data_IF_338577854450
#
_entry.id   IF_338577854450
#
_cell.length_a   1.000
_cell.length_b   1.000
_cell.length_c   1.000
_cell.angle_alpha   90.00
_cell.angle_beta   90.00
_cell.angle_gamma   90.00
#
_symmetry.space_group_name_H-M   'P 1'
#
loop_
_entity.id
_entity.type
_entity.pdbx_description
1 polymer ?
#
# COMPACT_ATOMS: atom_id res chain seq x y z
N UNK A 1 1.91 -1.27 -10.68
CA UNK A 1 1.70 -1.39 -8.94
C UNK A 1 0.90 -2.62 -8.32
N UNK A 2 0.04 -3.10 -9.49
CA UNK A 2 -0.94 -4.01 -8.55
C UNK A 2 -0.55 -5.09 -10.07
N UNK A 3 -1.38 -6.39 -9.30
CA UNK A 3 -1.46 -7.43 -10.57
C UNK A 3 -2.87 -8.27 -10.28
N UNK A 4 -3.30 -7.50 -11.09
CA UNK A 4 -4.84 -7.56 -11.06
C UNK A 4 -5.46 -8.93 -11.45
N UNK A 5 -6.03 -9.66 -10.71
CA UNK A 5 -7.45 -10.61 -11.30
C UNK A 5 -8.72 -10.49 -10.94
N UNK A 6 -9.33 -9.12 -11.26
CA UNK A 6 -10.29 -8.57 -10.83
C UNK A 6 -11.45 -8.54 -12.03
N UNK A 7 -12.89 -8.01 -11.75
CA UNK A 7 -13.58 -8.03 -12.64
C UNK A 7 -13.96 -7.38 -14.46
N UNK A 8 -12.62 -6.69 -14.45
CA UNK A 8 -11.97 -5.70 -15.74
C UNK A 8 -10.62 -6.56 -16.00
N UNK A 9 -10.45 -7.66 -16.20
CA UNK A 9 -9.65 -8.00 -16.12
C UNK A 9 -8.79 -8.17 -17.96
N UNK A 10 -9.86 -7.77 -18.86
CA UNK A 10 -9.55 -8.02 -20.19
C UNK A 10 -8.77 -6.23 -20.66
N UNK A 11 -8.98 -5.65 -19.32
CA UNK A 11 -8.93 -4.00 -20.08
C UNK A 11 -7.61 -3.66 -19.50
N UNK A 12 -7.13 -2.38 -20.69
CA UNK A 12 -5.63 -2.33 -20.34
C UNK A 12 -5.49 -1.15 -19.63
N UNK A 13 -6.49 -1.00 -18.41
CA UNK A 13 -6.42 -0.12 -17.35
C UNK A 13 -5.40 -0.39 -16.07
N UNK A 14 -5.04 -2.00 -16.09
CA UNK A 14 -4.60 -2.59 -15.22
C UNK A 14 -3.26 -3.23 -14.92
N UNK A 15 -2.66 -2.97 -13.69
CA UNK A 15 -1.39 -4.03 -13.94
C UNK A 15 -1.55 -5.46 -13.54
N UNK A 16 -0.63 -6.16 -14.20
CA UNK A 16 -0.57 -7.64 -13.99
C UNK A 16 0.71 -8.34 -13.74
N UNK A 17 1.65 -7.58 -12.87
CA UNK A 17 2.95 -8.06 -12.43
C UNK A 17 3.43 -7.15 -11.20
N UNK A 18 2.31 -6.22 -10.64
CA UNK A 18 2.70 -5.43 -9.86
C UNK A 18 2.61 -6.34 -8.63
N UNK A 19 3.43 -6.19 -7.19
CA UNK A 19 3.16 -6.89 -5.92
C UNK A 19 2.26 -6.92 -5.34
N UNK A 20 1.54 -5.68 -5.17
CA UNK A 20 -0.21 -5.62 -4.47
C UNK A 20 -1.33 -6.56 -5.88
N UNK A 21 -1.89 -7.27 -5.10
CA UNK A 21 -2.82 -8.51 -5.66
C UNK A 21 -4.27 -7.51 -5.44
N UNK A 22 -5.29 -7.90 -6.06
CA UNK A 22 -6.60 -7.30 -6.60
C UNK A 22 -6.89 -8.49 -7.08
N UNK A 23 -8.15 -9.22 -6.65
CA UNK A 23 -9.01 -10.11 -7.21
C UNK A 23 -10.64 -10.19 -7.01
N UNK A 24 -11.08 -10.57 -7.48
CA UNK A 24 -13.06 -10.37 -7.46
C UNK A 24 -12.88 -11.46 -5.62
N UNK A 25 -14.36 -10.75 -5.22
CA UNK A 25 -14.98 -11.17 -3.80
C UNK A 25 -15.22 -12.48 -4.04
N UNK A 26 -15.24 -13.36 -3.06
CA UNK A 26 -15.51 -14.87 -3.02
C UNK A 26 -16.86 -15.19 -2.80
N UNK A 27 -17.53 -14.58 -2.50
CA UNK A 27 -19.10 -14.69 -2.52
C UNK A 27 -19.74 -13.04 -2.04
N UNK A 28 -20.84 -12.52 -3.34
CA UNK A 28 -21.38 -11.18 -3.15
C UNK A 28 -22.68 -11.75 -3.49
N UNK A 29 -23.68 -11.71 -2.07
CA UNK A 29 -25.11 -12.26 -2.36
C UNK A 29 -25.74 -11.79 -3.14
N UNK A 30 -25.32 -10.27 -3.60
CA UNK A 30 -26.72 -9.66 -4.34
C UNK A 30 -26.12 -8.66 -5.02
N UNK A 31 -24.56 -9.19 -5.57
CA UNK A 31 -24.32 -8.67 -7.13
C UNK A 31 -24.69 -8.87 -8.36
N UNK A 32 -25.57 -9.81 -8.39
CA UNK A 32 -26.55 -9.63 -9.83
C UNK A 32 -27.28 -8.83 -9.87
N UNK A 33 -28.15 -8.61 -8.89
CA UNK A 33 -29.14 -7.79 -8.29
C UNK A 33 -28.98 -6.54 -8.22
N UNK A 34 -28.05 -5.99 -7.88
CA UNK A 34 -27.54 -4.73 -8.25
C UNK A 34 -27.08 -4.05 -9.20
N UNK A 35 -26.24 -5.56 -10.38
CA UNK A 35 -25.57 -4.74 -11.68
C UNK A 35 -27.14 -4.71 -12.18
N UNK A 36 -28.25 -5.63 -12.33
CA UNK A 36 -29.64 -5.33 -13.05
C UNK A 36 -30.28 -4.27 -12.65
N UNK A 37 -30.35 -3.57 -11.09
CA UNK A 37 -31.34 -2.84 -10.54
C UNK A 37 -30.50 -1.61 -11.16
N UNK A 38 -29.04 -1.33 -11.97
CA UNK A 38 -28.30 -0.71 -12.25
C UNK A 38 -28.87 -0.39 -13.89
N UNK A 39 -29.30 -1.45 -14.81
CA UNK A 39 -29.21 -1.15 -15.91
C UNK A 39 -30.67 -1.21 -16.10
N UNK A 40 -31.65 -1.52 -15.54
CA UNK A 40 -33.07 -0.90 -15.48
C UNK A 40 -33.11 0.62 -16.19
N UNK A 41 -32.05 1.48 -15.06
CA UNK A 41 -32.11 2.63 -15.01
C UNK A 41 -31.26 3.05 -15.94
N UNK A 42 -30.57 2.49 -17.23
CA UNK A 42 -29.86 2.54 -18.25
C UNK A 42 -28.43 3.02 -17.81
N UNK A 43 -27.69 2.40 -16.76
CA UNK A 43 -26.87 2.93 -16.44
C UNK A 43 -25.62 1.37 -17.16
N UNK A 44 -24.45 1.74 -17.96
CA UNK A 44 -23.78 0.52 -18.44
C UNK A 44 -23.09 0.05 -17.21
N UNK A 45 -22.53 -0.46 -17.36
CA UNK A 45 -21.49 -1.66 -16.77
C UNK A 45 -19.99 -1.27 -16.99
N UNK A 46 -19.26 -0.61 -16.19
CA UNK A 46 -17.54 -0.01 -16.96
C UNK A 46 -16.74 -0.38 -15.58
N UNK A 47 -15.46 -0.63 -15.78
CA UNK A 47 -14.33 -0.17 -14.95
C UNK A 47 -14.63 1.02 -14.18
N UNK A 48 -14.76 0.96 -12.18
CA UNK A 48 -15.10 2.31 -11.91
C UNK A 48 -12.95 2.54 -12.09
N UNK A 49 -12.44 2.46 -12.30
CA UNK A 49 -10.91 3.11 -12.29
C UNK A 49 -10.63 3.33 -13.18
N UNK A 50 -11.43 2.93 -14.39
CA UNK A 50 -11.02 3.99 -15.90
C UNK A 50 -11.89 5.36 -16.04
N UNK A 51 -12.13 5.29 -17.67
CA UNK A 51 -12.87 6.73 -17.97
C UNK A 51 -13.84 7.08 -17.19
N UNK A 52 -13.66 8.48 -16.30
CA UNK A 52 -15.03 8.95 -15.29
C UNK A 52 -15.99 9.44 -16.25
N UNK A 53 -17.12 7.97 -16.02
CA UNK A 53 -18.38 7.99 -16.24
C UNK A 53 -19.61 7.47 -15.30
N UNK A 54 -20.75 8.35 -15.65
CA UNK A 54 -22.20 7.49 -14.81
C UNK A 54 -22.45 5.80 -15.28
N UNK A 55 -21.84 4.93 -14.15
CA UNK A 55 -21.95 3.75 -14.49
C UNK A 55 -22.28 2.93 -13.45
N UNK A 56 -22.06 1.61 -13.40
CA UNK A 56 -22.29 0.74 -12.39
C UNK A 56 -21.16 -0.27 -12.89
N UNK A 57 -20.76 -1.13 -11.22
CA UNK A 57 -19.83 -1.98 -11.73
C UNK A 57 -20.24 -2.97 -10.04
N UNK A 58 -19.10 -4.39 -10.53
CA UNK A 58 -18.70 -4.92 -9.14
C UNK A 58 -17.70 -4.48 -8.31
N UNK A 59 -17.53 -4.90 -7.34
CA UNK A 59 -16.19 -4.19 -6.69
C UNK A 59 -15.53 -5.43 -6.35
N UNK A 60 -14.20 -5.19 -6.94
CA UNK A 60 -13.10 -6.13 -6.57
C UNK A 60 -12.51 -5.82 -5.26
N UNK A 61 -11.61 -6.51 -4.68
CA UNK A 61 -11.09 -6.22 -3.37
C UNK A 61 -9.30 -6.40 -3.51
N UNK A 62 -8.48 -5.48 -2.50
CA UNK A 62 -7.56 -6.09 -2.45
C UNK A 62 -7.01 -7.39 -1.47
N UNK A 63 -7.46 -8.15 -2.09
CA UNK A 63 -7.24 -9.47 -1.49
C UNK A 63 -6.74 -10.34 -2.03
N UNK A 64 -5.88 -11.57 -1.54
CA UNK A 64 -5.18 -12.47 -1.97
C UNK A 64 -5.50 -14.17 -1.36
N UNK A 65 -6.48 -14.80 -2.27
CA UNK A 65 -6.81 -15.93 -2.10
C UNK A 65 -7.92 -15.65 -0.35
N UNK A 66 -9.00 -14.76 -1.03
CA UNK A 66 -10.19 -14.55 0.04
C UNK A 66 -9.55 -13.31 1.59
N UNK A 67 -8.38 -13.27 1.41
CA UNK A 67 -7.88 -12.53 2.74
C UNK A 67 -7.30 -11.44 2.47
N UNK A 68 -7.29 -10.58 3.16
CA UNK A 68 -6.53 -8.61 2.86
C UNK A 68 -4.73 -9.14 2.54
N UNK A 69 -5.21 -7.89 1.88
CA UNK A 69 -3.40 -8.46 1.16
C UNK A 69 -3.30 -7.10 1.17
N UNK A 70 -2.78 -6.13 2.50
CA UNK A 70 -2.21 -5.06 2.53
C UNK A 70 -0.39 -4.85 1.52
N UNK A 71 -0.66 -3.80 1.52
CA UNK A 71 0.72 -3.31 1.33
C UNK A 71 2.24 -3.62 1.88
N UNK A 72 1.61 -4.00 3.28
CA UNK A 72 3.13 -4.68 4.05
C UNK A 72 3.59 -6.46 3.26
N UNK A 73 2.14 -7.01 3.21
CA UNK A 73 2.14 -7.88 2.59
C UNK A 73 2.85 -8.01 1.37
N UNK A 74 2.50 -6.76 0.60
CA UNK A 74 2.37 -6.40 -0.71
C UNK A 74 4.63 -6.39 -0.99
N UNK A 75 4.92 -5.58 -0.33
CA UNK A 75 5.89 -4.62 -0.95
C UNK A 75 7.11 -5.03 0.24
N UNK A 76 6.55 -5.43 1.58
CA UNK A 76 7.87 -5.06 3.04
C UNK A 76 8.20 -7.05 2.89
N UNK A 77 6.93 -7.91 3.55
CA UNK A 77 7.08 -9.09 3.33
C UNK A 77 8.16 -9.84 3.01
N UNK A 78 7.77 -9.54 1.61
CA UNK A 78 9.20 -10.45 0.40
C UNK A 78 10.53 -10.05 0.86
N UNK A 79 10.95 -8.91 1.03
CA UNK A 79 12.31 -8.40 1.23
C UNK A 79 12.65 -8.31 2.75
N UNK A 80 11.81 -8.67 3.46
CA UNK A 80 12.09 -8.22 4.87
C UNK A 80 13.71 -9.05 5.45
N UNK A 81 14.43 -10.31 4.87
CA UNK A 81 15.41 -10.58 5.06
C UNK A 81 16.60 -9.91 4.23
N UNK A 82 16.48 -9.10 3.69
CA UNK A 82 18.06 -7.98 3.41
C UNK A 82 18.24 -7.36 4.65
N UNK A 83 19.62 -7.60 4.10
CA UNK A 83 20.68 -6.41 5.38
C UNK A 83 20.58 -5.31 5.72
N UNK A 84 20.46 -4.55 4.71
CA UNK A 84 19.93 -3.21 4.68
C UNK A 84 18.37 -2.80 4.58
N UNK A 85 17.56 -3.36 5.28
CA UNK A 85 16.54 -3.17 5.61
C UNK A 85 16.18 -3.72 7.02
N UNK A 86 16.00 -2.36 8.26
CA UNK A 86 14.83 -2.87 9.23
C UNK A 86 13.71 -2.48 8.95
N UNK A 87 12.83 -3.11 10.24
CA UNK A 87 11.58 -2.62 10.30
C UNK A 87 11.32 -2.27 12.04
N UNK A 88 10.97 -1.48 12.56
CA UNK A 88 10.62 -1.37 13.68
C UNK A 88 9.26 -1.39 14.23
N UNK A 89 8.12 -2.28 14.76
CA UNK A 89 6.91 -1.87 14.88
C UNK A 89 7.58 -1.18 16.36
N UNK A 90 5.77 -0.73 16.78
CA UNK A 90 5.82 0.25 18.29
C UNK A 90 6.43 1.15 18.50
N UNK A 91 7.09 1.50 17.27
CA UNK A 91 8.15 3.13 17.15
C UNK A 91 6.54 3.95 16.90
N UNK A 92 6.57 5.28 18.15
CA UNK A 92 6.46 6.67 17.87
C UNK A 92 7.44 7.71 17.54
N UNK A 93 7.37 8.40 16.31
CA UNK A 93 8.50 9.04 15.75
C UNK A 93 7.68 10.28 16.77
N UNK A 94 8.87 10.93 17.60
CA UNK A 94 8.72 12.37 18.01
C UNK A 94 9.33 13.38 17.85
N UNK A 95 10.84 13.01 17.29
CA UNK A 95 11.08 14.38 16.33
C UNK A 95 11.55 14.33 15.21
N UNK A 96 12.12 15.21 14.43
CA UNK A 96 13.32 14.88 13.05
C UNK A 96 14.09 15.60 13.67
N UNK A 97 15.42 15.07 13.32
CA UNK A 97 17.15 15.83 13.63
C UNK A 97 17.63 16.36 12.47
N UNK A 98 17.49 17.56 12.92
CA UNK A 98 18.78 18.22 11.53
C UNK A 98 19.88 18.73 11.98
N UNK A 99 21.21 19.27 11.00
CA UNK A 99 22.43 19.25 10.94
C UNK A 99 21.85 20.70 11.03
N UNK A 100 23.15 21.24 10.95
CA UNK A 100 23.46 22.55 10.39
C UNK A 100 23.33 23.38 9.19
N UNK A 101 23.19 22.49 8.35
CA UNK A 101 22.56 22.81 7.13
C UNK A 101 21.23 22.95 6.80
N UNK A 102 20.67 22.76 7.54
CA UNK A 102 19.44 22.44 7.89
C UNK A 102 19.17 21.06 7.34
N UNK A 103 19.53 20.08 6.91
CA UNK A 103 18.99 18.42 6.31
C UNK A 103 18.81 17.85 7.49
N UNK A 104 17.27 16.94 7.12
CA UNK A 104 16.94 16.39 7.72
C UNK A 104 17.83 14.74 8.15
N UNK A 105 18.58 14.54 8.97
CA UNK A 105 19.45 13.65 9.28
C UNK A 105 19.07 12.09 10.30
N UNK A 106 17.82 12.64 10.75
CA UNK A 106 17.69 11.75 12.05
C UNK A 106 15.96 11.72 12.12
N UNK A 107 15.92 10.62 13.18
CA UNK A 107 14.93 10.93 13.99
C UNK A 107 14.60 10.53 15.42
N UNK A 108 14.30 10.78 16.43
CA UNK A 108 14.27 10.61 17.70
C UNK A 108 12.13 9.46 17.72
N UNK A 109 12.68 8.40 18.67
CA UNK A 109 11.54 7.90 18.48
C UNK A 109 11.05 7.35 19.84
N UNK A 110 9.99 7.14 20.59
CA UNK A 110 9.64 5.94 21.80
C UNK A 110 9.33 4.88 20.99
N UNK A 111 10.03 3.80 21.52
CA UNK A 111 9.74 2.58 21.38
C UNK A 111 9.70 1.50 22.52
N UNK A 112 7.66 0.66 22.40
CA UNK A 112 7.47 0.16 23.05
C UNK A 112 7.50 1.07 24.72
N UNK A 113 7.22 2.39 24.48
CA UNK A 113 6.99 3.34 25.66
C UNK A 113 8.19 3.52 26.24
N UNK A 114 9.95 3.27 25.85
CA UNK A 114 10.89 3.92 25.71
C UNK A 114 11.24 4.17 24.93
N UNK A 115 11.85 6.00 25.45
CA UNK A 115 12.66 7.09 24.69
C UNK A 115 14.01 6.25 24.23
N UNK A 116 14.01 6.30 23.10
CA UNK A 116 15.61 5.48 22.04
C UNK A 116 16.04 6.80 21.50
N UNK A 117 17.19 7.51 22.41
CA UNK A 117 17.85 8.43 21.28
C UNK A 117 18.78 7.91 20.27
N UNK A 118 18.81 6.37 19.98
CA UNK A 118 19.20 6.40 19.25
C UNK A 118 19.01 6.92 17.52
N UNK A 119 20.09 7.49 16.86
CA UNK A 119 19.42 8.21 15.61
C UNK A 119 19.70 7.28 14.62
N UNK A 120 18.09 7.34 14.37
CA UNK A 120 17.70 6.48 12.82
C UNK A 120 17.94 7.46 12.10
N UNK A 121 19.11 7.27 10.96
CA UNK A 121 19.10 7.82 10.08
C UNK A 121 18.00 7.74 9.00
N UNK A 122 17.55 8.98 8.65
CA UNK A 122 16.53 9.04 7.98
C UNK A 122 16.58 9.64 6.53
N UNK A 123 16.03 8.08 5.47
CA UNK A 123 16.13 8.56 4.07
C UNK A 123 15.17 9.22 3.66
N UNK A 124 14.25 10.33 3.34
CA UNK A 124 13.55 10.56 2.91
C UNK A 124 13.40 10.77 1.47
N UNK A 125 12.94 9.75 0.99
CA UNK A 125 12.36 9.52 -0.54
C UNK A 125 10.79 9.13 -0.44
N UNK A 126 10.12 10.87 -0.87
CA UNK A 126 9.10 10.82 -1.03
C UNK A 126 7.69 10.37 -0.70
N UNK A 127 7.50 10.81 0.91
CA UNK A 127 6.55 10.38 1.12
C UNK A 127 5.53 11.56 2.16
N UNK A 128 4.93 12.37 1.73
CA UNK A 128 3.68 13.24 2.31
C UNK A 128 2.87 12.48 3.06
N UNK A 129 3.41 13.01 4.19
CA UNK A 129 2.11 12.59 4.98
C UNK A 129 1.30 11.47 5.78
N UNK A 130 2.42 10.32 5.99
CA UNK A 130 1.45 9.67 7.08
C UNK A 130 2.59 8.68 8.16
N UNK A 131 3.55 9.06 9.17
CA UNK A 131 4.11 8.55 10.23
C UNK A 131 3.62 7.27 10.78
N UNK A 132 3.51 5.71 10.07
CA UNK A 132 2.90 4.56 11.32
C UNK A 132 3.62 3.71 10.99
N UNK A 133 5.28 3.84 10.43
CA UNK A 133 5.87 2.62 10.38
C UNK A 133 7.63 3.35 9.50
N UNK A 134 8.28 3.52 10.67
CA UNK A 134 9.78 3.85 10.16
C UNK A 134 10.85 2.52 9.30
N UNK A 135 10.73 2.75 8.04
CA UNK A 135 11.32 1.58 7.55
C UNK A 135 12.87 2.65 7.29
N UNK A 136 13.68 1.34 7.00
CA UNK A 136 15.19 1.78 7.89
C UNK A 136 16.08 0.71 6.71
N UNK A 137 17.13 1.99 5.88
CA UNK A 137 18.05 1.52 5.63
C UNK A 137 19.37 1.81 6.21
N UNK A 138 20.47 1.17 6.26
CA UNK A 138 21.33 0.87 6.54
C UNK A 138 22.65 1.01 5.33
N UNK A 139 23.64 1.97 4.99
CA UNK A 139 24.71 1.62 4.13
C UNK A 139 25.45 0.97 4.76
N UNK A 140 25.79 -0.46 4.02
CA UNK A 140 27.15 -1.36 4.30
C UNK A 140 28.02 -1.29 2.94
N UNK A 141 29.19 -1.03 2.62
CA UNK A 141 30.39 -1.47 2.24
C UNK A 141 30.29 -1.80 0.81
N UNK A 142 30.65 -1.43 -0.32
CA UNK A 142 30.87 -1.30 -1.25
C UNK A 142 30.20 -2.03 -2.68
N UNK A 143 30.03 -1.78 -3.55
CA UNK A 143 30.46 -2.31 -5.01
C UNK A 143 32.03 -2.75 -5.37
#
# INVERSE_FOLDING_TARGET
MEDYDGSFSNDDLHGRHGPLHIEKPPISPMKNEWLAAGKEIGLELKDPNGFQSQSIFPIDYTTKRGTKFSTHRAYLDPVMQRSNLRVITYAHVEKVIFDDQNNAVAVSYIHKNRSHPDDIKVIVEGMKKSFEMALLWTPGLGF
#
